data_IF_437255073270
#
_entry.id   IF_437255073270
#
_cell.length_a   1.000
_cell.length_b   1.000
_cell.length_c   1.000
_cell.angle_alpha   90.00
_cell.angle_beta   90.00
_cell.angle_gamma   90.00
#
_symmetry.space_group_name_H-M   'P 1'
#
loop_
_entity.id
_entity.type
_entity.pdbx_description
1 polymer ?
#
# COMPACT_ATOMS: atom_id res chain seq x y z
N UNK A 1 -3.60 -3.11 -0.22
CA UNK A 1 -4.91 -3.52 -1.14
C UNK A 1 -5.08 -1.90 -1.38
N UNK A 2 -5.40 -1.66 -2.82
CA UNK A 2 -5.44 -0.23 -3.21
C UNK A 2 -6.69 0.36 -2.88
N UNK A 3 -6.21 1.35 -1.91
CA UNK A 3 -7.60 2.65 -2.20
C UNK A 3 -8.15 2.96 -3.53
N UNK A 4 -8.62 2.59 -4.52
CA UNK A 4 -9.12 2.64 -5.52
C UNK A 4 -10.63 2.34 -5.54
N UNK A 5 -11.08 2.01 -4.65
CA UNK A 5 -12.84 1.60 -4.24
C UNK A 5 -13.48 2.68 -3.86
N UNK A 6 -13.03 3.30 -2.49
CA UNK A 6 -13.80 4.73 -2.51
C UNK A 6 -13.48 5.98 -3.26
N UNK A 7 -12.37 6.34 -3.72
CA UNK A 7 -12.07 6.99 -4.74
C UNK A 7 -13.14 7.22 -5.89
N UNK A 8 -13.01 6.19 -6.51
CA UNK A 8 -13.89 5.72 -7.83
C UNK A 8 -15.46 6.16 -7.34
N UNK A 9 -15.62 5.70 -5.79
CA UNK A 9 -17.32 6.01 -5.41
C UNK A 9 -17.18 7.46 -5.58
N UNK A 10 -16.95 7.84 -4.64
CA UNK A 10 -16.68 9.81 -4.58
C UNK A 10 -16.79 10.51 -5.93
N UNK A 11 -15.48 10.09 -6.85
CA UNK A 11 -16.13 10.37 -8.54
C UNK A 11 -16.93 10.54 -8.99
N UNK A 12 -17.80 9.47 -8.95
CA UNK A 12 -19.10 9.40 -9.35
C UNK A 12 -20.04 10.09 -8.80
N UNK A 13 -19.81 9.61 -7.47
CA UNK A 13 -21.22 10.72 -7.04
C UNK A 13 -20.77 11.99 -7.07
N UNK A 14 -20.08 13.04 -7.19
CA UNK A 14 -19.23 14.11 -7.69
C UNK A 14 -20.17 14.00 -8.58
N UNK A 15 -19.42 13.58 -9.95
CA UNK A 15 -20.13 13.81 -10.74
C UNK A 15 -21.72 13.89 -11.06
N UNK A 16 -22.32 12.83 -10.67
CA UNK A 16 -24.11 13.53 -10.16
C UNK A 16 -24.28 14.47 -9.19
N UNK A 17 -23.30 15.18 -8.34
CA UNK A 17 -24.05 16.35 -7.99
C UNK A 17 -23.53 17.50 -8.80
N UNK A 18 -22.12 17.61 -9.43
CA UNK A 18 -22.63 18.67 -10.15
C UNK A 18 -22.89 18.39 -11.44
N UNK A 19 -23.10 17.53 -12.30
CA UNK A 19 -24.32 17.15 -13.81
C UNK A 19 -25.22 18.47 -13.53
N UNK A 20 -25.79 18.17 -12.59
CA UNK A 20 -27.20 18.90 -12.29
C UNK A 20 -27.25 20.80 -12.31
N UNK A 21 -26.12 21.49 -11.45
CA UNK A 21 -25.50 22.36 -12.48
C UNK A 21 -25.20 23.22 -13.18
N UNK A 22 -24.19 22.00 -13.71
CA UNK A 22 -23.92 22.61 -15.45
C UNK A 22 -25.04 21.92 -15.62
N UNK A 23 -26.18 21.31 -16.44
CA UNK A 23 -27.07 20.84 -16.75
C UNK A 23 -28.01 22.58 -16.94
N UNK A 24 -27.93 23.13 -15.75
CA UNK A 24 -28.68 24.22 -15.92
C UNK A 24 -28.22 25.39 -15.93
N UNK A 25 -27.32 25.63 -16.31
CA UNK A 25 -26.07 26.66 -16.71
C UNK A 25 -26.49 26.42 -18.20
N UNK A 26 -26.25 25.05 -18.92
CA UNK A 26 -26.25 25.15 -20.27
C UNK A 26 -27.47 25.22 -20.44
N UNK A 27 -28.59 25.01 -19.47
CA UNK A 27 -30.02 24.90 -19.97
C UNK A 27 -30.40 26.73 -19.99
N UNK A 28 -30.38 27.77 -19.18
CA UNK A 28 -29.75 28.90 -19.25
C UNK A 28 -29.39 29.81 -20.63
N UNK A 29 -28.59 29.07 -20.69
CA UNK A 29 -27.62 29.57 -22.31
C UNK A 29 -28.12 29.32 -23.11
N UNK A 30 -28.68 27.85 -23.47
CA UNK A 30 -29.74 27.28 -24.41
C UNK A 30 -30.53 28.33 -24.83
N UNK A 31 -31.28 28.77 -23.59
CA UNK A 31 -32.47 29.78 -23.97
C UNK A 31 -31.92 31.58 -24.30
N UNK A 32 -30.91 31.68 -24.02
CA UNK A 32 -30.22 32.91 -24.51
C UNK A 32 -29.92 32.64 -25.72
N UNK A 33 -28.79 31.24 -26.01
CA UNK A 33 -28.53 31.53 -27.34
C UNK A 33 -29.31 30.13 -28.39
N UNK A 34 -30.27 30.48 -29.25
CA UNK A 34 -30.66 29.77 -30.37
C UNK A 34 -30.16 28.69 -31.29
N UNK A 35 -28.85 28.75 -31.79
CA UNK A 35 -27.85 28.33 -32.37
C UNK A 35 -27.61 26.71 -31.71
N UNK A 36 -27.38 27.18 -30.12
CA UNK A 36 -26.71 26.47 -29.33
C UNK A 36 -27.77 25.33 -29.07
N UNK A 37 -29.35 25.93 -28.77
CA UNK A 37 -30.72 24.94 -28.26
C UNK A 37 -30.54 24.29 -29.91
N UNK A 38 -31.00 25.09 -31.17
CA UNK A 38 -31.22 23.67 -32.37
C UNK A 38 -29.89 23.13 -32.79
N UNK A 39 -28.98 23.21 -33.10
CA UNK A 39 -27.88 22.54 -33.68
C UNK A 39 -27.26 21.65 -32.41
N UNK A 40 -27.26 21.29 -31.12
CA UNK A 40 -25.96 20.91 -30.20
C UNK A 40 -27.18 20.55 -29.10
N UNK A 41 -28.28 21.13 -28.73
CA UNK A 41 -28.98 20.29 -27.49
C UNK A 41 -30.01 19.28 -28.32
N UNK A 42 -31.07 20.23 -29.16
CA UNK A 42 -32.23 19.47 -29.90
C UNK A 42 -31.92 18.17 -30.36
N UNK A 43 -30.70 18.24 -31.26
CA UNK A 43 -30.21 16.65 -31.93
C UNK A 43 -30.06 15.57 -30.96
N UNK A 44 -29.48 15.93 -30.00
CA UNK A 44 -28.69 15.19 -28.86
C UNK A 44 -30.18 14.52 -27.72
N UNK A 45 -30.68 15.20 -27.80
CA UNK A 45 -32.22 15.32 -26.87
C UNK A 45 -33.12 13.89 -27.77
N UNK A 46 -33.18 14.70 -29.49
CA UNK A 46 -33.65 13.77 -30.54
C UNK A 46 -33.12 12.22 -30.69
N UNK A 47 -31.53 11.97 -30.52
CA UNK A 47 -31.38 11.17 -30.49
C UNK A 47 -31.15 9.98 -29.50
N UNK A 48 -31.51 10.26 -28.61
CA UNK A 48 -31.72 9.54 -27.46
C UNK A 48 -32.53 9.10 -27.68
N UNK A 49 -34.13 9.60 -28.14
CA UNK A 49 -35.10 8.85 -28.21
C UNK A 49 -35.53 7.84 -29.17
N UNK A 50 -34.51 8.04 -30.42
CA UNK A 50 -33.80 7.11 -31.70
C UNK A 50 -33.08 6.41 -31.02
N UNK A 51 -31.95 6.22 -30.19
CA UNK A 51 -32.09 5.27 -29.39
C UNK A 51 -32.66 4.30 -28.72
N UNK A 52 -33.38 4.59 -28.27
CA UNK A 52 -34.53 4.28 -26.93
C UNK A 52 -34.87 3.30 -27.84
N UNK A 53 -35.97 4.08 -29.06
CA UNK A 53 -36.84 3.26 -30.31
C UNK A 53 -35.77 2.48 -30.67
N UNK A 54 -35.07 2.34 -30.77
CA UNK A 54 -34.27 1.28 -31.48
C UNK A 54 -33.52 -0.28 -30.63
N UNK A 55 -32.80 0.42 -29.29
CA UNK A 55 -33.00 -0.52 -28.05
C UNK A 55 -33.85 -0.97 -27.55
N UNK A 56 -35.40 -0.39 -27.12
CA UNK A 56 -36.34 -1.20 -27.14
C UNK A 56 -37.86 -2.08 -27.79
N UNK A 57 -36.71 -2.23 -29.23
CA UNK A 57 -37.80 -2.32 -30.45
C UNK A 57 -38.38 -3.95 -30.08
N UNK A 58 -39.66 -3.76 -28.93
CA UNK A 58 -40.65 -4.97 -29.10
C UNK A 58 -42.11 -4.96 -28.86
N UNK A 59 -42.41 -3.74 -28.27
CA UNK A 59 -43.80 -3.28 -28.00
C UNK A 59 -43.37 -1.79 -27.97
N UNK A 60 -44.59 -1.44 -29.30
CA UNK A 60 -45.48 -0.33 -29.45
C UNK A 60 -45.59 0.93 -28.67
N UNK A 61 -44.66 1.66 -27.94
CA UNK A 61 -44.52 2.66 -26.91
C UNK A 61 -44.92 3.83 -27.52
N UNK A 62 -46.63 4.62 -27.18
CA UNK A 62 -47.07 5.59 -27.62
C UNK A 62 -45.87 6.51 -27.73
N UNK A 63 -45.91 7.12 -29.10
CA UNK A 63 -44.65 8.62 -29.57
C UNK A 63 -45.44 9.50 -28.58
N UNK A 64 -44.93 9.75 -27.62
CA UNK A 64 -45.11 10.69 -26.50
C UNK A 64 -44.59 12.46 -27.44
N UNK A 65 -44.85 13.48 -27.98
CA UNK A 65 -44.16 14.32 -28.84
C UNK A 65 -43.79 14.65 -28.14
N UNK A 66 -41.98 14.74 -27.52
CA UNK A 66 -41.58 15.45 -26.59
C UNK A 66 -42.09 16.78 -26.52
N UNK A 67 -42.36 17.72 -25.80
CA UNK A 67 -42.31 18.93 -25.84
C UNK A 67 -40.90 19.65 -25.50
N UNK A 68 -40.65 21.26 -26.99
CA UNK A 68 -39.40 21.75 -27.45
C UNK A 68 -38.74 21.59 -26.04
N UNK A 69 -39.20 22.08 -24.71
CA UNK A 69 -38.66 22.22 -23.42
C UNK A 69 -37.89 20.82 -22.66
N UNK A 70 -38.80 19.92 -22.87
CA UNK A 70 -38.45 18.34 -22.05
C UNK A 70 -37.16 17.83 -23.30
N UNK A 71 -37.11 17.97 -24.39
CA UNK A 71 -35.87 17.89 -25.46
C UNK A 71 -34.77 18.61 -24.68
N UNK A 72 -35.12 20.29 -24.65
CA UNK A 72 -34.02 20.64 -23.99
C UNK A 72 -33.19 20.59 -22.81
N UNK A 73 -34.44 20.38 -21.90
CA UNK A 73 -33.86 19.63 -20.44
C UNK A 73 -32.96 18.05 -20.77
N UNK A 74 -33.52 17.18 -21.57
CA UNK A 74 -32.50 16.06 -21.45
C UNK A 74 -31.19 16.54 -22.23
N UNK A 75 -31.66 16.96 -23.32
CA UNK A 75 -30.10 17.43 -24.00
C UNK A 75 -29.22 18.27 -23.59
N UNK A 76 -29.55 19.18 -22.42
CA UNK A 76 -28.94 19.74 -21.45
C UNK A 76 -28.09 19.11 -20.48
N UNK A 77 -28.70 17.97 -20.00
CA UNK A 77 -28.21 17.33 -18.53
C UNK A 77 -27.16 16.56 -19.80
N UNK A 78 -27.38 15.75 -20.62
CA UNK A 78 -26.23 15.02 -21.00
C UNK A 78 -24.89 15.48 -22.14
N UNK A 79 -25.21 16.94 -22.32
CA UNK A 79 -24.12 17.42 -22.94
C UNK A 79 -23.39 17.73 -21.48
N UNK A 80 -24.05 18.24 -20.48
CA UNK A 80 -23.42 18.61 -19.06
C UNK A 80 -22.20 17.20 -18.45
N UNK A 81 -23.01 16.15 -18.93
CA UNK A 81 -22.26 14.93 -18.35
C UNK A 81 -21.28 14.57 -18.94
N UNK A 82 -21.31 14.71 -20.34
CA UNK A 82 -20.41 14.40 -21.39
C UNK A 82 -19.06 15.26 -21.08
N UNK A 83 -19.22 16.40 -20.84
CA UNK A 83 -18.01 17.69 -20.53
C UNK A 83 -17.62 17.38 -19.79
N UNK A 84 -17.92 17.05 -18.22
CA UNK A 84 -17.58 17.00 -17.03
C UNK A 84 -16.95 15.44 -17.45
N UNK A 85 -17.54 14.57 -17.51
CA UNK A 85 -16.43 13.25 -18.30
C UNK A 85 -15.13 13.46 -18.86
N UNK A 86 -15.37 14.32 -19.77
CA UNK A 86 -14.29 14.37 -21.15
C UNK A 86 -13.37 15.30 -19.62
N UNK A 87 -13.27 16.11 -19.08
CA UNK A 87 -12.56 17.03 -18.39
C UNK A 87 -11.86 16.05 -17.18
N UNK A 88 -12.65 15.67 -16.38
CA UNK A 88 -12.33 14.34 -15.40
C UNK A 88 -11.01 13.30 -16.02
N UNK A 89 -11.76 12.30 -17.42
CA UNK A 89 -10.76 11.42 -18.06
C UNK A 89 -8.95 11.94 -18.79
N UNK A 90 -9.19 13.64 -18.87
CA UNK A 90 -8.03 13.96 -19.16
C UNK A 90 -7.23 14.45 -18.18
N UNK A 91 -7.96 14.65 -16.98
CA UNK A 91 -6.95 15.19 -15.76
C UNK A 91 -6.78 13.43 -15.10
N UNK A 92 -7.52 12.48 -15.41
CA UNK A 92 -7.27 11.48 -14.80
C UNK A 92 -5.77 11.17 -15.37
N UNK A 93 -5.98 10.86 -17.09
CA UNK A 93 -5.08 10.23 -18.08
C UNK A 93 -3.69 11.17 -17.71
N UNK A 94 -3.53 12.79 -17.42
CA UNK A 94 -2.61 13.35 -17.04
C UNK A 94 -1.64 13.08 -15.65
N UNK A 95 -2.72 12.68 -14.92
CA UNK A 95 -2.50 12.17 -13.59
C UNK A 95 -1.63 10.86 -13.35
N UNK A 96 -2.10 9.96 -14.19
CA UNK A 96 -2.24 8.54 -13.79
C UNK A 96 -0.36 8.63 -15.12
N UNK A 97 -0.16 9.00 -16.41
CA UNK A 97 1.18 9.32 -17.03
C UNK A 97 2.03 9.65 -15.84
N UNK A 98 1.59 10.50 -14.77
CA UNK A 98 2.61 11.56 -13.79
C UNK A 98 2.63 10.62 -12.45
N UNK A 99 1.92 9.40 -12.53
CA UNK A 99 2.39 8.68 -11.46
C UNK A 99 2.95 7.83 -11.56
N UNK A 100 3.02 6.92 -13.08
CA UNK A 100 3.94 6.00 -13.66
C UNK A 100 5.23 5.93 -13.06
N UNK A 101 5.86 7.24 -12.99
CA UNK A 101 7.52 7.29 -13.20
C UNK A 101 7.61 7.70 -11.43
N UNK A 102 6.85 8.20 -10.51
CA UNK A 102 6.67 8.14 -9.09
C UNK A 102 6.40 6.58 -8.51
N UNK A 103 6.05 5.69 -9.55
CA UNK A 103 5.82 4.15 -8.84
C UNK A 103 7.05 3.27 -9.27
N UNK A 104 8.25 3.75 -10.49
CA UNK A 104 8.76 3.44 -10.58
C UNK A 104 10.55 3.64 -9.70
N UNK A 105 10.43 4.87 -8.95
CA UNK A 105 11.32 5.41 -8.30
C UNK A 105 11.12 4.77 -6.82
N UNK A 106 9.82 4.78 -6.37
CA UNK A 106 9.16 4.26 -5.49
C UNK A 106 9.65 2.48 -4.99
N UNK A 107 9.27 2.07 -6.20
CA UNK A 107 10.16 0.45 -5.97
C UNK A 107 11.54 0.28 -5.80
N UNK A 108 12.06 1.32 -7.04
CA UNK A 108 13.57 1.19 -6.36
C UNK A 108 14.20 1.59 -5.43
N UNK A 109 13.49 2.47 -4.48
CA UNK A 109 13.85 2.45 -3.16
C UNK A 109 13.48 1.82 -2.03
N UNK A 110 12.73 0.66 -2.34
CA UNK A 110 11.94 -0.05 -1.69
C UNK A 110 13.52 -1.72 -1.88
N UNK A 111 13.39 -1.50 -3.32
CA UNK A 111 14.51 -2.51 -3.47
C UNK A 111 16.06 -2.45 -2.98
N UNK A 112 16.25 -0.95 -3.16
CA UNK A 112 17.46 -0.71 -2.30
C UNK A 112 17.58 -0.31 -1.08
N UNK A 113 16.19 -0.23 -0.22
CA UNK A 113 15.98 -0.44 1.26
C UNK A 113 16.22 -2.08 1.34
N UNK A 114 15.75 -2.99 0.86
CA UNK A 114 15.96 -4.74 0.98
C UNK A 114 17.49 -4.66 1.10
N UNK A 115 18.07 -4.01 -0.56
CA UNK A 115 19.24 -4.41 -0.11
C UNK A 115 20.33 -4.16 0.83
N UNK A 116 19.99 -3.03 1.22
CA UNK A 116 20.70 -2.31 2.51
C UNK A 116 20.39 -3.45 3.70
N UNK A 117 19.11 -4.30 3.97
CA UNK A 117 19.07 -4.40 5.10
C UNK A 117 19.57 -5.88 4.98
N UNK A 118 19.44 -6.35 3.71
CA UNK A 118 20.32 -7.90 3.64
C UNK A 118 21.59 -7.68 3.85
N UNK A 119 22.40 -6.80 3.13
CA UNK A 119 23.41 -6.61 3.78
C UNK A 119 24.40 -6.64 5.07
N UNK A 120 23.10 -5.46 5.64
CA UNK A 120 23.20 -5.21 7.51
C UNK A 120 23.17 -6.53 8.20
N UNK A 121 22.21 -7.18 7.72
CA UNK A 121 21.97 -9.12 7.94
C UNK A 121 23.38 -9.78 8.27
N UNK A 122 23.88 -9.16 7.06
CA UNK A 122 25.35 -10.28 6.27
C UNK A 122 26.20 -9.80 7.24
N UNK A 123 26.69 -8.55 7.71
CA UNK A 123 27.63 -8.03 8.64
C UNK A 123 27.77 -8.48 9.47
N UNK A 124 26.10 -8.05 10.44
CA UNK A 124 25.76 -8.81 12.08
C UNK A 124 26.25 -10.04 12.16
N UNK A 125 26.00 -11.07 10.73
CA UNK A 125 26.46 -12.39 10.99
C UNK A 125 27.88 -12.56 11.16
N UNK A 126 28.67 -11.88 10.36
CA UNK A 126 30.09 -12.13 10.35
C UNK A 126 30.83 -11.77 11.78
N UNK A 127 30.21 -10.19 12.33
CA UNK A 127 30.71 -10.02 14.09
C UNK A 127 30.33 -10.96 14.60
N UNK A 128 28.68 -11.58 14.45
CA UNK A 128 28.55 -12.38 15.79
C UNK A 128 29.68 -14.14 15.52
N UNK A 129 29.77 -14.29 14.18
CA UNK A 129 31.03 -15.36 14.03
C UNK A 129 32.44 -15.21 14.76
N UNK A 130 32.80 -13.68 14.38
CA UNK A 130 34.41 -13.19 14.57
C UNK A 130 34.18 -13.40 16.67
N UNK A 131 33.02 -12.90 16.99
CA UNK A 131 32.72 -13.10 18.54
C UNK A 131 32.74 -14.39 18.67
N UNK A 132 32.24 -15.26 18.63
CA UNK A 132 32.29 -16.67 18.85
C UNK A 132 33.43 -17.28 18.43
N UNK A 133 34.27 -16.96 17.58
CA UNK A 133 35.96 -17.43 17.85
C UNK A 133 36.50 -17.27 18.30
N UNK A 134 36.38 -15.64 19.02
CA UNK A 134 37.28 -15.14 20.52
C UNK A 134 36.74 -15.88 21.30
N UNK A 135 35.46 -16.47 22.05
CA UNK A 135 34.92 -16.47 22.89
C UNK A 135 35.55 -18.07 22.86
N UNK A 136 35.40 -19.07 21.67
CA UNK A 136 35.90 -20.64 21.87
C UNK A 136 37.70 -20.47 22.07
N UNK A 137 38.29 -19.53 21.35
CA UNK A 137 39.94 -19.14 21.77
C UNK A 137 39.65 -18.68 23.77
N UNK A 138 39.38 -18.15 24.28
CA UNK A 138 39.04 -18.07 25.45
C UNK A 138 38.68 -19.34 26.34
N UNK A 139 37.87 -19.79 26.19
CA UNK A 139 37.56 -21.01 26.27
C UNK A 139 38.69 -22.32 26.41
N UNK A 140 39.32 -22.65 25.84
CA UNK A 140 40.66 -23.18 25.13
C UNK A 140 41.30 -22.83 26.16
N UNK A 141 42.19 -21.39 26.00
CA UNK A 141 43.04 -20.62 26.98
C UNK A 141 42.78 -20.99 28.51
N UNK A 142 41.33 -21.14 28.68
CA UNK A 142 41.44 -21.13 30.35
C UNK A 142 41.33 -23.13 30.21
N UNK A 143 40.85 -23.70 29.51
CA UNK A 143 41.22 -25.07 29.91
C UNK A 143 42.57 -25.41 29.53
N UNK A 144 43.01 -24.75 28.86
CA UNK A 144 44.82 -25.35 28.86
C UNK A 144 45.35 -24.87 30.18
N UNK A 145 45.25 -23.83 30.89
CA UNK A 145 45.37 -22.98 31.74
C UNK A 145 45.39 -23.83 33.12
N UNK A 146 43.92 -24.57 33.19
CA UNK A 146 43.53 -25.45 34.40
C UNK A 146 44.18 -26.34 34.01
N UNK A 147 44.40 -27.47 32.98
CA UNK A 147 44.75 -28.70 32.69
C UNK A 147 46.57 -28.21 33.63
N UNK A 148 47.32 -26.88 32.54
CA UNK A 148 48.67 -27.06 33.40
C UNK A 148 48.85 -26.73 34.97
N UNK A 149 47.42 -25.97 35.74
CA UNK A 149 47.43 -25.95 36.88
C UNK A 149 46.66 -27.51 37.78
N UNK A 150 46.34 -28.12 37.10
CA UNK A 150 46.06 -29.55 37.67
C UNK A 150 47.21 -30.43 37.41
N UNK A 151 48.30 -30.68 36.61
CA UNK A 151 49.15 -31.13 36.32
C UNK A 151 50.63 -30.79 37.14
N UNK A 152 50.33 -29.84 38.32
CA UNK A 152 51.60 -29.49 39.43
C UNK A 152 51.91 -30.00 40.19
N UNK A 153 50.13 -30.25 40.64
CA UNK A 153 49.87 -30.79 42.12
C UNK A 153 48.90 -32.18 42.22
N UNK A 154 50.02 -33.32 42.40
CA UNK A 154 49.22 -34.20 42.64
C UNK A 154 48.86 -34.23 44.38
N UNK A 155 48.80 -33.22 45.00
CA UNK A 155 48.43 -33.06 46.48
C UNK A 155 46.78 -31.97 46.47
N UNK A 156 46.54 -31.84 45.22
CA UNK A 156 45.34 -30.95 44.80
C UNK A 156 43.82 -32.03 45.35
N UNK A 157 44.11 -33.24 44.64
CA UNK A 157 42.84 -33.62 44.29
C UNK A 157 42.49 -34.56 45.75
N UNK A 158 42.80 -34.62 46.54
CA UNK A 158 42.47 -34.67 48.04
C UNK A 158 41.70 -33.92 48.89
N UNK A 159 41.73 -32.32 48.26
CA UNK A 159 41.50 -31.57 49.28
C UNK A 159 39.78 -31.06 48.29
N UNK A 160 39.95 -31.44 47.10
CA UNK A 160 38.61 -30.99 46.14
C UNK A 160 37.56 -32.12 46.46
N UNK A 161 38.06 -33.19 46.78
CA UNK A 161 36.79 -34.24 47.43
C UNK A 161 35.37 -34.15 48.30
N UNK A 162 36.00 -32.50 49.10
CA UNK A 162 34.92 -32.47 49.82
C UNK A 162 33.90 -30.78 48.83
N UNK A 163 33.03 -31.10 49.00
CA UNK A 163 32.09 -30.32 48.81
C UNK A 163 31.89 -29.78 47.07
N UNK A 164 31.08 -29.84 46.44
CA UNK A 164 30.17 -29.37 45.26
C UNK A 164 31.46 -28.11 44.38
N UNK A 165 31.97 -29.12 43.68
CA UNK A 165 33.18 -27.92 42.91
C UNK A 165 32.39 -28.36 41.68
N UNK A 166 32.95 -29.98 41.36
CA UNK A 166 32.40 -30.12 40.31
C UNK A 166 30.81 -30.08 39.12
N UNK A 167 30.04 -29.30 40.85
CA UNK A 167 29.05 -29.18 39.95
C UNK A 167 28.87 -27.47 39.40
N UNK A 168 29.50 -26.96 39.86
CA UNK A 168 29.75 -25.36 39.73
C UNK A 168 30.13 -25.87 37.39
N UNK A 169 30.85 -26.89 37.39
CA UNK A 169 31.44 -26.75 35.81
C UNK A 169 30.08 -27.71 35.09
N UNK A 170 29.54 -28.51 35.57
CA UNK A 170 28.32 -29.52 35.28
C UNK A 170 27.20 -28.55 34.57
N UNK A 171 26.91 -27.52 35.25
CA UNK A 171 25.70 -26.83 34.96
C UNK A 171 25.76 -26.04 34.14
N UNK A 172 24.29 -26.21 32.35
CA UNK A 172 24.24 -25.31 31.68
C UNK A 172 23.75 -24.61 32.18
N UNK A 173 24.02 -22.94 32.46
CA UNK A 173 24.03 -22.02 32.62
C UNK A 173 22.41 -22.04 31.99
N UNK A 174 21.43 -22.39 32.16
CA UNK A 174 19.90 -21.29 31.19
C UNK A 174 20.01 -20.23 31.14
N UNK A 175 20.51 -19.78 30.49
CA UNK A 175 20.73 -18.16 30.28
C UNK A 175 19.20 -17.53 30.03
N UNK A 176 18.24 -17.40 30.04
CA UNK A 176 16.73 -17.16 30.06
C UNK A 176 16.87 -15.47 29.76
N UNK A 177 18.15 -14.69 30.78
CA UNK A 177 18.12 -13.43 30.52
C UNK A 177 18.76 -13.05 29.09
N UNK A 178 19.16 -14.04 28.08
CA UNK A 178 20.42 -13.59 26.82
C UNK A 178 19.05 -13.89 26.01
N UNK A 179 17.85 -14.75 25.59
CA UNK A 179 16.49 -14.84 25.09
C UNK A 179 15.70 -13.80 25.36
N UNK A 180 15.59 -13.15 26.44
CA UNK A 180 14.30 -11.87 26.46
C UNK A 180 14.87 -10.76 26.02
N UNK A 181 15.87 -10.48 25.85
CA UNK A 181 16.41 -9.43 25.63
C UNK A 181 16.26 -9.51 23.99
N UNK A 182 16.62 -10.62 23.55
CA UNK A 182 16.18 -10.34 21.72
C UNK A 182 14.60 -10.26 21.72
N UNK A 183 13.91 -10.83 22.04
CA UNK A 183 12.54 -10.80 21.44
C UNK A 183 11.98 -9.30 21.89
N UNK A 184 12.11 -8.72 22.71
CA UNK A 184 11.96 -7.29 23.23
C UNK A 184 12.57 -6.07 21.96
N UNK A 185 13.61 -6.53 21.45
CA UNK A 185 14.07 -5.71 20.65
C UNK A 185 13.07 -5.81 18.87
N UNK A 186 13.08 -7.18 19.10
CA UNK A 186 12.01 -7.29 17.59
C UNK A 186 10.67 -7.04 17.76
N UNK A 187 10.04 -6.86 19.09
CA UNK A 187 8.54 -6.37 19.77
C UNK A 187 8.29 -5.26 19.07
N UNK A 188 9.51 -4.16 18.82
CA UNK A 188 9.10 -2.54 19.24
C UNK A 188 9.77 -2.20 17.92
N UNK A 189 9.89 -2.92 16.94
CA UNK A 189 10.09 -2.47 15.37
C UNK A 189 9.31 -2.86 14.67
N UNK A 190 8.03 -3.24 15.12
CA UNK A 190 6.86 -3.58 13.89
C UNK A 190 5.88 -2.33 14.18
N UNK A 191 5.83 -2.05 12.66
CA UNK A 191 5.02 -1.05 12.19
C UNK A 191 3.42 -0.79 13.00
N UNK A 192 3.12 0.06 14.21
CA UNK A 192 1.73 0.01 14.43
C UNK A 192 1.21 0.59 13.14
N UNK A 193 0.18 -0.76 12.57
CA UNK A 193 -0.91 -0.52 11.70
C UNK A 193 -1.87 0.39 12.45
N UNK A 194 -2.45 1.63 12.56
CA UNK A 194 -3.77 2.15 12.64
C UNK A 194 -3.20 3.51 11.98
#
# INVERSE_FOLDING_TARGET
MVAAFPLAKIGLLLMKQLSKPLANLIKNEAKKHPLIRRYVIIPTGKAYHWVETQAMSKEKSSVMNLTEDEVVELGSNAIGEIVLFGLLTIILLAEYNRQGEQKAVKQKMKEDEIANLITTVVDTIEDVNDLKYSVKQIEKKITDTFDALVLDDESFTSHLSDDNFLDVFTQPKKSKWFFQSSKKSFDDSSPTLW
#
